data_IF_734590622882
#
_entry.id   IF_734590622882
#
_cell.length_a   1.000
_cell.length_b   1.000
_cell.length_c   1.000
_cell.angle_alpha   90.00
_cell.angle_beta   90.00
_cell.angle_gamma   90.00
#
_symmetry.space_group_name_H-M   'P 1'
#
loop_
_entity.id
_entity.type
_entity.pdbx_description
1 polymer ?
#
# COMPACT_ATOMS: atom_id res chain seq x y z
N UNK A 1 -13.23 -36.30 -3.69
CA UNK A 1 -13.18 -34.95 -2.59
C UNK A 1 -12.45 -34.91 -1.73
N UNK A 2 -12.05 -36.08 -1.06
CA UNK A 2 -11.37 -35.92 0.57
C UNK A 2 -9.95 -35.91 0.26
N UNK A 3 -9.02 -36.15 -1.07
CA UNK A 3 -7.66 -36.52 -1.36
C UNK A 3 -7.74 -34.46 -1.50
N UNK A 4 -8.72 -34.04 -2.45
CA UNK A 4 -8.52 -32.83 -2.82
C UNK A 4 -8.28 -31.84 -1.72
N UNK A 5 -9.41 -32.15 -0.50
CA UNK A 5 -9.61 -31.14 0.35
C UNK A 5 -8.10 -31.40 1.59
N UNK A 6 -7.18 -32.77 1.55
CA UNK A 6 -6.00 -32.72 1.85
C UNK A 6 -5.09 -32.04 1.48
N UNK A 7 -4.65 -32.06 0.57
CA UNK A 7 -3.85 -31.55 -0.65
C UNK A 7 -4.26 -29.43 -0.80
N UNK A 8 -5.20 -29.30 -0.77
CA UNK A 8 -5.16 -27.69 -0.47
C UNK A 8 -5.53 -27.43 1.09
N UNK A 9 -5.62 -27.94 1.76
CA UNK A 9 -5.19 -27.90 3.49
C UNK A 9 -3.30 -27.94 3.79
N UNK A 10 -3.11 -29.05 3.07
CA UNK A 10 -1.47 -28.93 2.88
C UNK A 10 -0.95 -27.76 2.35
N UNK A 11 -1.59 -27.29 1.10
CA UNK A 11 -0.79 -25.96 0.49
C UNK A 11 -1.46 -25.01 1.42
N UNK A 12 -2.28 -24.35 1.74
CA UNK A 12 -3.61 -23.68 2.81
C UNK A 12 -2.04 -23.37 4.42
N UNK A 13 -1.74 -24.33 4.70
CA UNK A 13 -1.00 -24.21 5.84
C UNK A 13 0.54 -24.12 5.27
N UNK A 14 1.05 -24.10 4.33
CA UNK A 14 2.66 -23.36 3.77
C UNK A 14 1.99 -22.03 3.41
N UNK A 15 1.01 -21.69 2.73
CA UNK A 15 0.66 -20.21 2.49
C UNK A 15 0.11 -19.16 3.18
N UNK A 16 -0.43 -19.62 4.40
CA UNK A 16 -1.25 -19.13 4.96
C UNK A 16 -0.14 -17.98 6.48
N UNK A 17 0.06 -17.21 6.36
CA UNK A 17 0.36 -16.65 7.23
C UNK A 17 -0.22 -16.57 8.49
N UNK A 18 0.06 -17.25 9.98
CA UNK A 18 -0.56 -17.23 11.25
C UNK A 18 -0.28 -15.85 12.14
N UNK A 19 0.65 -15.71 11.95
CA UNK A 19 1.43 -14.18 12.69
C UNK A 19 0.70 -12.70 12.46
N UNK A 20 -0.25 -12.73 13.19
CA UNK A 20 -1.05 -11.47 13.19
C UNK A 20 -0.37 -9.91 12.85
N UNK A 21 1.12 -9.77 13.92
CA UNK A 21 1.44 -8.67 12.89
C UNK A 21 2.06 -8.63 11.82
N UNK A 22 2.65 -10.14 11.17
CA UNK A 22 3.67 -9.97 10.10
C UNK A 22 2.03 -9.81 9.37
N UNK A 23 0.96 -10.10 8.91
CA UNK A 23 -0.34 -10.00 8.18
C UNK A 23 -0.26 -7.80 7.97
N UNK A 24 -0.08 -7.90 9.06
CA UNK A 24 -0.12 -6.23 9.94
C UNK A 24 0.48 -5.25 8.64
N UNK A 25 1.95 -5.88 9.13
CA UNK A 25 3.11 -5.27 8.48
C UNK A 25 2.91 -5.43 6.49
N UNK A 26 2.48 -6.51 6.12
CA UNK A 26 2.42 -6.68 4.66
C UNK A 26 1.20 -6.26 3.90
N UNK A 27 -0.10 -5.88 5.27
CA UNK A 27 -0.50 -5.05 4.76
C UNK A 27 -0.34 -3.84 4.56
N UNK A 28 0.26 -2.84 5.27
CA UNK A 28 0.66 -1.47 5.66
C UNK A 28 1.92 -1.67 4.01
N UNK A 29 2.73 -2.05 4.00
CA UNK A 29 3.64 -2.50 2.97
C UNK A 29 3.05 -2.23 1.59
N UNK A 30 2.34 -2.60 1.55
CA UNK A 30 1.17 -3.67 0.29
C UNK A 30 0.33 -1.97 -0.36
N UNK A 31 -0.48 -1.28 0.82
CA UNK A 31 -1.26 0.07 0.77
C UNK A 31 -0.22 1.00 0.50
N UNK A 32 0.46 1.09 0.99
CA UNK A 32 1.71 2.08 0.78
C UNK A 32 2.20 2.29 -0.28
N UNK A 33 2.68 0.77 -1.19
CA UNK A 33 3.27 0.89 -2.09
C UNK A 33 2.39 0.78 -3.12
N UNK A 34 0.91 0.76 -2.93
CA UNK A 34 -0.03 0.90 -4.17
C UNK A 34 -0.83 2.48 -4.41
N UNK A 35 -0.53 3.12 -2.90
CA UNK A 35 -0.60 5.02 -2.36
C UNK A 35 0.20 5.34 -3.46
N UNK A 36 1.62 4.92 -3.48
CA UNK A 36 2.88 5.54 -3.89
C UNK A 36 3.18 5.57 -5.24
N UNK A 37 3.21 4.25 -5.78
CA UNK A 37 2.96 3.92 -6.92
C UNK A 37 2.14 4.54 -8.00
N UNK A 38 0.77 4.37 -7.67
CA UNK A 38 -0.23 4.85 -8.66
C UNK A 38 -0.17 6.48 -8.34
N UNK A 39 -0.05 7.13 -7.15
CA UNK A 39 -0.29 8.55 -6.97
C UNK A 39 0.63 9.10 -7.87
N UNK A 40 2.42 8.62 -7.69
CA UNK A 40 3.16 9.08 -8.93
C UNK A 40 2.92 8.76 -10.10
N UNK A 41 2.13 7.81 -10.54
CA UNK A 41 1.78 7.63 -12.11
C UNK A 41 1.37 8.70 -12.60
N UNK A 42 -0.22 8.94 -11.64
CA UNK A 42 -0.96 9.81 -11.82
C UNK A 42 -0.75 11.24 -12.12
N UNK A 43 0.26 11.34 -10.80
CA UNK A 43 0.99 13.21 -11.50
C UNK A 43 1.87 12.91 -12.71
N UNK A 44 2.71 11.62 -13.17
CA UNK A 44 3.57 11.69 -13.88
C UNK A 44 3.06 11.80 -14.93
N UNK A 45 1.66 10.76 -15.43
CA UNK A 45 0.83 11.50 -16.61
C UNK A 45 0.47 12.69 -17.04
N UNK A 46 0.12 13.36 -16.07
CA UNK A 46 -0.11 15.07 -16.02
C UNK A 46 1.00 16.02 -16.32
N UNK A 47 2.28 15.82 -15.77
CA UNK A 47 3.21 16.67 -15.74
C UNK A 47 4.11 15.93 -16.78
N UNK A 48 4.28 14.70 -17.64
CA UNK A 48 5.46 14.68 -18.53
C UNK A 48 4.74 14.31 -19.81
N UNK A 49 3.61 14.25 -20.11
CA UNK A 49 2.44 14.27 -20.66
C UNK A 49 2.33 16.49 -21.57
N UNK A 50 2.83 16.95 -20.42
CA UNK A 50 2.47 18.19 -20.75
C UNK A 50 0.78 18.33 -21.23
N UNK A 51 -0.35 17.97 -19.65
CA UNK A 51 -1.61 17.90 -19.66
C UNK A 51 -1.90 17.83 -20.96
N UNK A 52 -1.83 16.82 -21.85
CA UNK A 52 -2.57 16.47 -22.97
C UNK A 52 -2.99 15.41 -22.75
N UNK A 53 -2.59 14.40 -21.76
CA UNK A 53 -3.45 12.98 -21.49
C UNK A 53 -4.03 12.93 -20.46
N UNK A 54 -4.15 14.13 -19.78
CA UNK A 54 -4.19 14.47 -17.97
C UNK A 54 -4.33 15.64 -17.77
N UNK A 55 -5.53 16.18 -16.87
CA UNK A 55 -5.82 17.22 -16.17
C UNK A 55 -5.98 17.41 -15.10
N UNK A 56 -5.48 18.76 -14.55
CA UNK A 56 -5.34 19.27 -13.24
C UNK A 56 -6.70 18.29 -12.47
N UNK A 57 -8.07 18.60 -12.43
CA UNK A 57 -8.78 17.69 -12.21
C UNK A 57 -9.04 16.38 -11.67
N UNK A 58 -8.82 15.75 -13.35
CA UNK A 58 -8.25 14.59 -13.11
C UNK A 58 -7.44 13.98 -12.09
N UNK A 59 -6.10 14.64 -11.98
CA UNK A 59 -5.06 14.42 -11.10
C UNK A 59 -5.89 14.29 -9.07
N UNK A 60 -6.65 15.36 -9.27
CA UNK A 60 -7.14 15.56 -7.92
C UNK A 60 -8.05 14.41 -7.85
N UNK A 61 -8.91 14.08 -8.73
CA UNK A 61 -10.16 13.05 -8.40
C UNK A 61 -9.50 11.49 -8.47
N UNK A 62 -8.13 11.59 -8.95
CA UNK A 62 -7.33 10.25 -9.37
C UNK A 62 -6.96 9.98 -7.86
N UNK A 63 -6.35 10.61 -6.86
CA UNK A 63 -5.68 11.01 -5.90
C UNK A 63 -6.91 10.81 -4.90
N UNK A 64 -7.89 11.02 -4.83
CA UNK A 64 -9.29 10.60 -4.29
C UNK A 64 -9.54 8.82 -4.27
N UNK A 65 -9.63 8.49 -5.69
CA UNK A 65 -9.64 7.22 -5.83
C UNK A 65 -8.62 6.22 -5.73
N UNK A 66 -7.47 6.78 -5.56
CA UNK A 66 -6.31 5.88 -5.45
C UNK A 66 -6.01 5.70 -3.81
N UNK A 67 -6.32 7.02 -3.05
CA UNK A 67 -6.13 6.55 -1.63
C UNK A 67 -7.28 5.59 -1.10
N UNK A 68 -8.65 5.70 -1.79
CA UNK A 68 -9.62 4.87 -1.47
C UNK A 68 -9.32 3.42 -2.41
N UNK A 69 -8.70 3.01 -3.04
CA UNK A 69 -8.60 1.80 -3.25
C UNK A 69 -7.55 1.22 -2.71
N UNK A 70 -5.99 1.81 -2.40
CA UNK A 70 -5.03 1.78 -1.22
C UNK A 70 -5.85 1.07 0.61
N UNK A 71 -6.88 2.37 0.69
CA UNK A 71 -7.30 1.57 1.86
C UNK A 71 -8.43 0.44 1.93
N UNK A 72 -9.18 0.28 1.25
CA UNK A 72 -9.42 -1.02 0.69
C UNK A 72 -9.01 -2.37 0.73
N UNK A 73 -7.73 -1.98 0.28
CA UNK A 73 -6.58 -3.46 0.34
C UNK A 73 -6.13 -3.71 1.89
N UNK A 74 -5.76 -3.21 2.58
CA UNK A 74 -6.01 -3.00 4.18
C UNK A 74 -6.31 -2.82 5.20
N UNK A 75 -7.21 -2.28 4.99
CA UNK A 75 -8.37 -2.05 6.05
C UNK A 75 -9.22 -3.04 6.78
N UNK A 76 -9.47 -4.39 6.38
CA UNK A 76 -9.23 -5.51 7.00
C UNK A 76 -8.66 -5.86 7.94
N UNK A 77 -7.06 -6.01 7.63
CA UNK A 77 -5.73 -6.41 8.06
C UNK A 77 -5.06 -5.40 8.93
N UNK A 78 -4.75 -4.25 8.80
CA UNK A 78 -3.83 -3.41 9.62
C UNK A 78 -4.50 -2.30 10.49
N UNK A 79 -5.76 -1.70 9.60
CA UNK A 79 -6.53 -0.25 9.70
C UNK A 79 -5.86 0.53 8.61
N UNK A 80 -5.17 0.24 7.43
CA UNK A 80 -4.77 0.79 6.11
C UNK A 80 -4.21 2.23 6.59
N UNK A 81 -3.12 2.65 7.58
CA UNK A 81 -2.58 3.60 8.07
C UNK A 81 -2.51 4.68 7.19
N UNK A 82 -1.07 3.45 6.34
CA UNK A 82 0.08 3.83 5.05
C UNK A 82 0.61 5.12 5.14
N UNK A 83 0.96 5.41 6.13
CA UNK A 83 1.20 7.10 6.36
C UNK A 83 1.61 7.19 8.11
N UNK A 84 3.45 7.17 8.22
CA UNK A 84 3.62 7.70 9.65
C UNK A 84 3.31 8.34 10.36
N UNK A 85 2.35 9.93 9.88
CA UNK A 85 1.75 10.33 10.73
C UNK A 85 0.37 9.98 10.92
N UNK A 86 -0.03 8.98 10.47
CA UNK A 86 -1.62 8.65 11.35
C UNK A 86 -1.41 7.40 11.64
N UNK A 87 -0.14 6.67 12.09
CA UNK A 87 -0.15 5.77 12.84
C UNK A 87 0.24 6.48 14.35
N UNK A 88 1.26 7.58 14.09
CA UNK A 88 1.64 7.92 15.14
C UNK A 88 0.05 8.74 15.47
N UNK A 89 -0.25 9.29 14.73
CA UNK A 89 -2.18 9.75 15.72
C UNK A 89 -2.91 8.60 16.71
N UNK A 90 -2.70 7.46 15.80
CA UNK A 90 -3.16 6.48 16.16
C UNK A 90 -2.49 5.52 17.72
N UNK A 91 -1.32 5.89 18.07
CA UNK A 91 -0.60 5.84 19.20
C UNK A 91 -0.90 6.47 20.18
N UNK A 92 -0.87 8.29 19.58
CA UNK A 92 -1.17 9.22 20.89
C UNK A 92 -2.47 8.78 21.44
N UNK A 93 -3.60 8.21 20.25
CA UNK A 93 -5.21 8.04 21.03
C UNK A 93 -5.01 6.25 21.74
N UNK A 94 -3.65 5.81 22.03
CA UNK A 94 -3.42 4.87 22.31
C UNK A 94 -4.37 3.56 21.61
N UNK A 95 -4.61 3.46 20.38
CA UNK A 95 -5.47 2.45 19.63
C UNK A 95 -3.98 1.91 18.96
N UNK A 96 -2.27 1.94 19.07
CA UNK A 96 -1.93 1.71 18.39
C UNK A 96 -0.01 1.38 19.47
N UNK A 97 0.75 0.15 20.12
CA UNK A 97 1.40 0.26 20.47
C UNK A 97 3.05 1.08 20.00
N UNK A 98 3.93 1.53 20.74
CA UNK A 98 4.95 1.93 20.19
C UNK A 98 5.65 1.47 19.46
N UNK A 99 6.13 0.01 19.68
CA UNK A 99 6.38 -1.55 18.53
C UNK A 99 5.95 -1.77 17.74
N UNK A 100 4.85 -1.15 17.90
CA UNK A 100 4.05 -1.04 16.40
C UNK A 100 3.73 -0.16 15.36
N UNK A 101 3.87 1.08 16.01
CA UNK A 101 4.07 2.79 15.35
C UNK A 101 4.94 2.49 14.86
N UNK A 102 6.65 1.83 15.20
CA UNK A 102 7.91 2.11 14.71
C UNK A 102 7.84 0.76 13.49
N UNK A 103 7.64 -0.45 13.57
CA UNK A 103 7.24 -0.90 12.11
C UNK A 103 6.43 -1.04 11.58
N UNK A 104 5.13 -0.37 11.64
CA UNK A 104 4.55 -0.21 10.64
C UNK A 104 5.16 1.61 9.82
N UNK A 105 5.58 2.53 10.24
CA UNK A 105 6.61 3.06 9.84
C UNK A 105 7.42 2.35 9.02
N UNK A 106 8.38 1.87 9.21
CA UNK A 106 9.06 1.30 8.39
C UNK A 106 8.90 0.96 7.49
N UNK A 107 7.63 -0.15 7.38
CA UNK A 107 6.65 -0.43 6.41
C UNK A 107 6.46 -0.13 5.22
N UNK A 108 5.89 1.18 5.81
CA UNK A 108 5.25 2.35 5.16
C UNK A 108 6.37 3.15 4.26
N UNK A 109 7.78 3.27 4.96
CA UNK A 109 8.87 4.24 4.26
C UNK A 109 9.18 3.08 3.09
N UNK A 110 9.20 1.87 3.44
CA UNK A 110 9.99 0.50 2.70
C UNK A 110 8.86 0.51 1.12
N UNK A 111 7.42 0.42 1.39
CA UNK A 111 6.47 0.44 0.66
C UNK A 111 6.32 1.57 -0.28
N UNK A 112 6.62 2.88 0.08
CA UNK A 112 6.59 4.06 -0.29
C UNK A 112 7.97 4.24 -1.71
N UNK A 113 8.96 3.81 -1.13
CA UNK A 113 10.34 3.81 -1.83
C UNK A 113 10.29 3.02 -2.81
N UNK A 114 10.07 1.35 -2.87
CA UNK A 114 9.59 0.99 -3.98
C UNK A 114 8.50 1.24 -4.77
N UNK A 115 7.87 2.27 -4.34
CA UNK A 115 6.37 2.49 -4.98
C UNK A 115 6.89 3.29 -6.01
N UNK A 116 7.75 4.40 -5.26
CA UNK A 116 8.05 5.20 -6.32
C UNK A 116 9.78 4.72 -7.03
N UNK A 117 10.24 4.11 -6.59
CA UNK A 117 11.35 2.79 -7.42
C UNK A 117 10.32 2.57 -8.80
N UNK A 118 9.30 1.63 -8.94
CA UNK A 118 8.44 1.18 -9.60
C UNK A 118 7.57 2.35 -10.93
N UNK A 119 7.65 3.64 -10.17
CA UNK A 119 6.61 4.47 -10.85
C UNK A 119 8.21 5.26 -12.07
N UNK A 120 9.29 4.94 -11.15
CA UNK A 120 10.09 5.69 -11.92
C UNK A 120 10.50 4.75 -13.47
N UNK A 121 10.48 2.95 -12.60
CA UNK A 121 10.98 2.01 -13.65
C UNK A 121 10.07 2.21 -14.77
N UNK A 122 8.75 2.16 -14.68
CA UNK A 122 7.63 2.65 -15.39
C UNK A 122 8.12 3.55 -16.75
N UNK A 123 8.05 5.10 -16.13
CA UNK A 123 8.60 5.93 -16.83
C UNK A 123 9.47 6.37 -17.37
N UNK A 124 11.04 5.48 -17.34
CA UNK A 124 12.18 6.25 -17.30
C UNK A 124 12.31 6.27 -18.40
N UNK A 125 11.85 5.97 -19.92
CA UNK A 125 12.43 6.66 -20.81
C UNK A 125 11.39 8.15 -21.41
N UNK A 126 10.93 8.38 -20.53
CA UNK A 126 10.54 10.17 -20.94
C UNK A 126 10.66 11.01 -19.73
N UNK A 127 11.77 10.47 -18.59
CA UNK A 127 12.54 11.46 -18.22
C UNK A 127 13.84 11.41 -19.26
#
# INVERSE_FOLDING_TARGET
VAAQRVIVEKARRRVIIREHLLRELLAEFGATFILVFLGLCNVAQFVLSGERVNSWLAVNVGWGLIITFAIYTAARTSGSHMNPAISFMSYTFGHLSLQKFLLYSLMQFAGSFIGAAAMYGFYTRLF
#
